data_IF_389000856318
#
_entry.id   IF_389000856318
#
_cell.length_a   1.000
_cell.length_b   1.000
_cell.length_c   1.000
_cell.angle_alpha   90.00
_cell.angle_beta   90.00
_cell.angle_gamma   90.00
#
_symmetry.space_group_name_H-M   'P 1'
#
loop_
_entity.id
_entity.type
_entity.pdbx_description
1 polymer ?
#
# COMPACT_ATOMS: atom_id res chain seq x y z
N UNK A 1 -5.60 -17.15 17.68
CA UNK A 1 -4.19 -17.53 17.72
C UNK A 1 -3.41 -16.00 18.45
N UNK A 2 -2.46 -16.39 19.35
CA UNK A 2 -2.22 -15.18 19.95
C UNK A 2 -1.25 -14.27 18.93
N UNK A 3 -1.73 -13.55 18.77
CA UNK A 3 -0.75 -12.37 17.67
C UNK A 3 0.76 -12.50 17.83
N UNK A 4 1.48 -12.67 16.82
CA UNK A 4 2.75 -11.88 16.97
C UNK A 4 3.77 -10.73 16.80
N UNK A 5 4.35 -10.55 17.79
CA UNK A 5 4.73 -9.60 18.08
C UNK A 5 6.08 -9.26 17.35
N UNK A 6 6.22 -7.84 16.57
CA UNK A 6 6.92 -7.42 15.45
C UNK A 6 8.14 -6.80 16.27
N UNK A 7 9.62 -7.18 15.76
CA UNK A 7 10.72 -6.36 16.57
C UNK A 7 11.12 -5.35 15.58
N UNK A 8 11.73 -4.05 15.59
CA UNK A 8 11.94 -3.51 14.02
C UNK A 8 12.88 -2.69 14.83
N UNK A 9 14.11 -2.30 14.37
CA UNK A 9 15.02 -1.45 14.73
C UNK A 9 15.13 -1.21 16.35
N UNK A 10 15.42 -2.22 17.25
CA UNK A 10 15.72 -2.24 18.58
C UNK A 10 14.00 -1.96 19.36
N UNK A 11 13.10 -2.19 18.44
CA UNK A 11 11.55 -1.85 19.10
C UNK A 11 10.81 -2.97 19.20
N UNK A 12 9.75 -3.11 19.87
CA UNK A 12 8.99 -3.97 19.71
C UNK A 12 7.53 -3.98 19.90
N UNK A 13 7.00 -4.23 18.67
CA UNK A 13 5.23 -3.79 18.67
C UNK A 13 4.61 -5.17 19.05
N UNK A 14 3.75 -4.85 20.07
CA UNK A 14 3.31 -6.46 20.95
C UNK A 14 1.78 -6.91 19.32
N UNK A 15 2.03 -6.06 18.23
CA UNK A 15 0.86 -6.69 17.70
C UNK A 15 1.40 -5.92 15.57
N UNK A 16 0.96 -6.74 14.75
CA UNK A 16 1.40 -6.40 13.52
C UNK A 16 0.78 -4.76 13.06
N UNK A 17 -0.32 -5.03 13.87
CA UNK A 17 -1.33 -3.71 13.79
C UNK A 17 -0.48 -2.42 14.68
N UNK A 18 -0.23 -2.52 15.89
CA UNK A 18 0.55 -1.25 16.22
C UNK A 18 2.12 -1.03 15.38
N UNK A 19 3.03 -1.72 14.58
CA UNK A 19 4.07 -1.93 13.85
C UNK A 19 3.23 -1.03 12.31
N UNK A 20 2.15 -1.70 11.92
CA UNK A 20 1.50 -1.05 10.76
C UNK A 20 0.93 0.87 11.02
N UNK A 21 0.43 0.70 12.21
CA UNK A 21 0.46 2.13 12.89
C UNK A 21 1.40 3.14 12.72
N UNK A 22 2.83 2.72 13.35
CA UNK A 22 3.96 3.18 13.15
C UNK A 22 4.36 3.76 11.50
N UNK A 23 4.43 2.45 10.91
CA UNK A 23 4.27 2.87 9.52
C UNK A 23 4.18 3.68 8.61
N UNK A 24 2.42 3.74 9.48
CA UNK A 24 1.76 4.47 8.13
C UNK A 24 1.89 6.31 8.88
N UNK A 25 2.07 6.47 10.13
CA UNK A 25 2.62 7.62 10.66
C UNK A 25 3.49 8.29 9.42
N UNK A 26 4.43 7.26 8.98
CA UNK A 26 5.77 8.09 8.93
C UNK A 26 6.13 8.12 7.22
N UNK A 27 4.48 7.06 6.62
CA UNK A 27 4.27 7.57 5.51
C UNK A 27 3.39 8.75 5.09
N UNK A 28 2.49 8.79 5.50
CA UNK A 28 1.68 9.78 5.31
C UNK A 28 1.64 10.81 6.37
N UNK A 29 2.02 11.26 7.68
CA UNK A 29 2.36 11.79 8.40
C UNK A 29 3.89 12.84 8.15
N UNK A 30 4.52 11.94 8.69
CA UNK A 30 6.23 12.57 8.72
C UNK A 30 6.52 13.00 7.23
N UNK A 31 6.07 11.92 6.39
CA UNK A 31 6.68 12.19 4.54
C UNK A 31 5.90 12.88 3.64
N UNK A 32 4.40 12.27 3.58
CA UNK A 32 3.60 12.18 2.54
C UNK A 32 3.89 12.17 1.45
N UNK A 33 3.60 12.98 0.58
CA UNK A 33 3.22 13.04 -0.60
C UNK A 33 4.97 13.37 -0.87
N UNK A 34 5.84 12.80 -2.18
CA UNK A 34 7.21 12.98 -2.17
C UNK A 34 7.59 12.33 -3.42
N UNK A 35 8.06 13.59 -4.35
CA UNK A 35 9.34 12.55 -5.80
C UNK A 35 10.37 12.39 -4.99
N UNK A 36 10.94 12.82 -4.16
CA UNK A 36 12.34 12.91 -3.83
C UNK A 36 12.34 12.28 -2.37
N UNK A 37 12.36 11.16 -1.30
CA UNK A 37 12.89 10.75 0.07
C UNK A 37 14.12 10.76 0.20
N UNK A 38 14.95 10.52 -0.42
CA UNK A 38 16.21 10.69 0.09
C UNK A 38 16.80 11.58 0.27
N UNK A 39 16.47 12.86 -0.64
CA UNK A 39 17.18 14.27 -0.41
C UNK A 39 16.47 15.09 0.46
N UNK A 40 14.90 14.96 0.52
CA UNK A 40 14.05 15.72 1.65
C UNK A 40 13.90 15.11 2.99
N UNK A 41 14.09 13.94 3.44
CA UNK A 41 13.72 13.72 4.50
C UNK A 41 14.66 12.18 4.22
N UNK A 42 16.25 12.37 4.94
CA UNK A 42 17.63 11.44 4.86
C UNK A 42 17.05 10.43 5.39
N UNK A 43 16.47 10.96 6.97
CA UNK A 43 16.29 9.59 7.95
C UNK A 43 15.28 9.02 8.03
N UNK A 44 13.87 9.50 7.66
CA UNK A 44 12.99 9.15 6.89
C UNK A 44 13.35 8.01 5.98
N UNK A 45 13.86 8.39 5.19
CA UNK A 45 14.29 7.37 3.60
C UNK A 45 15.31 6.50 4.45
N UNK A 46 16.09 6.23 5.19
CA UNK A 46 16.65 5.45 5.83
C UNK A 46 15.78 3.89 6.58
N UNK A 47 15.04 4.57 7.24
CA UNK A 47 13.85 3.83 8.06
C UNK A 47 13.22 3.30 7.20
N UNK A 48 12.36 3.87 6.10
CA UNK A 48 11.72 3.00 5.17
C UNK A 48 12.40 2.60 4.91
N UNK A 49 13.61 2.44 4.01
CA UNK A 49 14.48 0.97 3.64
C UNK A 49 14.44 0.02 4.40
N UNK A 50 14.40 0.17 5.55
CA UNK A 50 14.78 -0.62 6.62
C UNK A 50 13.09 -1.79 6.99
N UNK A 51 12.03 -1.01 6.79
CA UNK A 51 10.50 -1.24 6.54
C UNK A 51 10.69 -2.24 5.22
N UNK A 52 11.05 -1.65 4.24
CA UNK A 52 10.88 -2.13 2.92
C UNK A 52 11.73 -3.41 2.53
N UNK A 53 12.78 -3.67 3.29
CA UNK A 53 13.84 -4.59 3.45
C UNK A 53 12.80 -6.18 4.01
N UNK A 54 11.61 -6.00 4.59
CA UNK A 54 10.86 -6.99 4.90
C UNK A 54 10.24 -7.61 3.81
N UNK A 55 9.82 -7.07 2.61
CA UNK A 55 9.11 -7.43 1.97
C UNK A 55 9.94 -8.91 1.41
N UNK A 56 8.98 -9.83 0.44
CA UNK A 56 9.33 -10.77 0.27
C UNK A 56 10.39 -10.43 -1.33
N UNK A 57 9.73 -9.34 -2.12
CA UNK A 57 10.62 -9.34 -3.05
C UNK A 57 11.56 -7.56 -3.35
N UNK A 58 12.07 -7.85 -2.19
CA UNK A 58 12.82 -6.55 -1.73
C UNK A 58 14.09 -6.76 -2.58
N UNK A 59 15.11 -7.38 -2.45
CA UNK A 59 16.26 -7.44 -3.37
C UNK A 59 15.84 -7.16 -5.14
N UNK A 60 15.05 -8.32 -5.56
CA UNK A 60 14.47 -8.11 -6.78
C UNK A 60 13.87 -6.97 -7.52
N UNK A 61 13.01 -5.71 -6.27
CA UNK A 61 12.36 -5.14 -7.13
C UNK A 61 13.37 -3.69 -6.38
N UNK A 62 14.42 -3.66 -5.62
CA UNK A 62 15.15 -2.46 -5.44
C UNK A 62 16.64 -3.11 -6.24
N UNK A 63 16.57 -3.58 -7.23
CA UNK A 63 18.31 -3.96 -8.14
C UNK A 63 18.12 -2.49 -8.97
N UNK A 64 19.25 -1.68 -8.95
CA UNK A 64 19.55 -0.26 -9.05
C UNK A 64 18.59 0.59 -8.88
N UNK A 65 18.26 0.69 -7.46
CA UNK A 65 17.35 1.70 -6.64
C UNK A 65 17.95 3.01 -6.64
N UNK A 66 17.78 4.60 -6.81
CA UNK A 66 18.75 5.16 -6.37
C UNK A 66 17.50 5.97 -5.52
N UNK A 67 16.25 6.18 -5.36
CA UNK A 67 15.71 6.71 -4.59
C UNK A 67 14.38 5.90 -4.46
N UNK A 68 13.24 7.07 -3.23
CA UNK A 68 11.60 6.31 -3.05
C UNK A 68 10.99 7.39 -3.38
N UNK A 69 10.03 6.94 -3.96
CA UNK A 69 9.14 7.81 -4.37
C UNK A 69 7.39 7.51 -3.48
N UNK A 70 6.99 8.58 -3.30
CA UNK A 70 5.19 8.54 -2.34
C UNK A 70 4.71 9.16 -3.15
N UNK A 71 3.17 8.79 -3.76
CA UNK A 71 2.44 9.21 -4.46
C UNK A 71 0.80 8.51 -4.18
N UNK A 72 -0.08 9.19 -4.29
CA UNK A 72 -1.14 8.45 -4.18
C UNK A 72 -1.40 7.61 -5.26
N UNK A 73 -2.36 6.40 -4.44
CA UNK A 73 -2.69 4.99 -5.33
C UNK A 73 -3.63 5.48 -6.05
N UNK A 74 -3.05 5.07 -7.69
CA UNK A 74 -4.24 5.16 -8.78
C UNK A 74 -5.38 4.55 -8.94
N UNK A 75 -5.57 3.83 -7.74
CA UNK A 75 -7.16 2.97 -7.65
C UNK A 75 -7.95 3.35 -6.53
N UNK A 76 -7.11 4.28 -5.63
CA UNK A 76 -7.16 4.64 -4.11
C UNK A 76 -6.80 6.01 -4.11
N UNK A 77 -7.55 7.10 -4.52
CA UNK A 77 -6.84 8.34 -4.21
C UNK A 77 -6.99 8.81 -2.78
N UNK A 78 -7.23 8.14 -1.93
CA UNK A 78 -6.88 8.61 -0.68
C UNK A 78 -5.93 7.61 0.07
N UNK A 79 -5.37 6.33 -0.50
CA UNK A 79 -4.47 5.88 0.27
C UNK A 79 -2.77 6.26 -0.78
N UNK A 80 -1.62 6.42 -0.12
CA UNK A 80 -0.42 6.50 -0.01
C UNK A 80 0.42 5.16 -0.36
N UNK A 81 1.07 5.24 -1.63
CA UNK A 81 1.90 4.29 -2.53
C UNK A 81 3.42 4.14 -2.16
N UNK A 82 4.48 3.34 -1.97
CA UNK A 82 5.64 3.32 -2.30
C UNK A 82 6.51 3.17 -3.34
N UNK A 83 6.89 3.67 -4.53
CA UNK A 83 7.63 3.64 -5.53
C UNK A 83 9.18 3.61 -5.27
N UNK A 84 9.83 2.68 -5.81
CA UNK A 84 11.39 2.26 -6.23
C UNK A 84 11.50 3.24 -7.48
N UNK A 85 12.26 4.54 -7.54
CA UNK A 85 13.22 5.09 -8.73
C UNK A 85 13.79 4.54 -8.37
N UNK A 86 14.35 4.00 -9.99
CA UNK A 86 15.25 3.62 -10.34
C UNK A 86 16.54 4.41 -11.35
N UNK A 87 17.73 4.15 -11.26
CA UNK A 87 19.26 4.82 -11.87
C UNK A 87 18.46 4.69 -13.28
N UNK A 88 17.90 4.05 -14.44
CA UNK A 88 17.28 4.91 -15.23
C UNK A 88 16.01 5.23 -15.31
N UNK A 89 15.56 5.61 -14.32
CA UNK A 89 14.39 6.37 -14.17
C UNK A 89 12.93 5.85 -14.36
N UNK A 90 13.34 4.75 -14.80
CA UNK A 90 11.71 3.61 -14.11
C UNK A 90 11.62 3.30 -12.94
N UNK A 91 10.35 3.12 -12.21
CA UNK A 91 9.21 3.25 -11.50
C UNK A 91 8.91 1.63 -10.99
N UNK A 92 9.01 1.09 -10.09
CA UNK A 92 8.65 -0.09 -9.62
C UNK A 92 7.60 -0.12 -8.07
N UNK A 93 6.81 -0.09 -8.46
CA UNK A 93 5.73 -0.62 -7.01
C UNK A 93 6.10 -1.40 -6.03
N UNK A 94 6.29 -1.06 -4.74
CA UNK A 94 6.75 -2.21 -3.32
C UNK A 94 5.50 -1.70 -2.77
N UNK A 95 5.18 -2.52 -2.25
CA UNK A 95 3.98 -2.40 -1.15
C UNK A 95 4.30 -2.37 0.12
N UNK A 96 4.28 -1.46 1.04
CA UNK A 96 4.49 -1.29 2.11
C UNK A 96 3.91 -2.14 3.05
N UNK A 97 2.80 -2.44 2.97
CA UNK A 97 1.94 -3.62 3.48
C UNK A 97 2.04 -4.76 3.65
N UNK A 98 2.81 -5.53 2.22
CA UNK A 98 3.35 -6.40 2.40
C UNK A 98 4.50 -6.72 3.01
N UNK A 99 5.37 -5.81 3.23
CA UNK A 99 6.35 -5.53 3.68
C UNK A 99 6.47 -5.79 5.49
N UNK A 100 5.03 -5.04 5.82
CA UNK A 100 4.41 -4.71 6.92
C UNK A 100 4.27 -6.49 7.69
N UNK A 101 3.55 -7.45 6.66
CA UNK A 101 3.34 -8.68 7.15
C UNK A 101 4.49 -9.48 6.70
N UNK A 102 5.83 -8.86 6.09
CA UNK A 102 6.24 -10.09 5.57
C UNK A 102 6.27 -10.90 4.60
N UNK A 103 4.73 -11.18 3.98
CA UNK A 103 4.33 -12.20 3.21
C UNK A 103 4.05 -11.98 2.12
N UNK A 104 3.78 -12.53 1.33
CA UNK A 104 3.22 -12.72 0.05
C UNK A 104 1.96 -12.45 -0.18
N UNK A 105 1.08 -11.92 -0.78
CA UNK A 105 -0.47 -12.50 -1.10
C UNK A 105 -1.14 -13.65 -1.49
N UNK A 106 -1.58 -14.73 -0.72
CA UNK A 106 -2.15 -15.57 -1.36
C UNK A 106 -2.69 -15.48 -2.79
N UNK A 107 -3.01 -16.44 -3.82
CA UNK A 107 -3.00 -16.63 -5.00
C UNK A 107 -4.62 -15.85 -5.21
N UNK A 108 -5.45 -16.92 -4.33
CA UNK A 108 -6.82 -16.98 -3.92
C UNK A 108 -6.85 -15.19 -3.08
N UNK A 109 -6.31 -14.57 -2.50
CA UNK A 109 -6.23 -13.31 -1.98
C UNK A 109 -6.32 -12.22 -3.13
N UNK A 110 -5.16 -12.67 -4.04
CA UNK A 110 -4.96 -11.76 -5.17
C UNK A 110 -6.50 -11.86 -6.52
N UNK A 111 -6.90 -13.05 -6.74
CA UNK A 111 -7.99 -13.34 -7.47
C UNK A 111 -8.87 -12.62 -7.10
N UNK A 112 -9.60 -13.11 -5.68
CA UNK A 112 -10.53 -12.00 -4.70
C UNK A 112 -10.87 -10.75 -4.66
N UNK A 113 -9.27 -10.19 -5.00
CA UNK A 113 -9.50 -8.74 -5.36
C UNK A 113 -9.28 -8.05 -6.68
N UNK A 114 -8.86 -8.57 -7.66
CA UNK A 114 -9.03 -8.49 -9.06
C UNK A 114 -10.75 -8.66 -9.68
N UNK A 115 -11.24 -9.83 -8.96
CA UNK A 115 -12.51 -10.20 -8.72
C UNK A 115 -13.36 -8.70 -8.44
N UNK A 116 -13.15 -8.35 -7.08
CA UNK A 116 -13.65 -7.01 -6.34
C UNK A 116 -13.89 -5.90 -7.27
N UNK A 117 -12.49 -5.60 -7.84
CA UNK A 117 -12.40 -4.28 -8.94
C UNK A 117 -13.13 -4.80 -10.26
N UNK A 118 -13.14 -5.87 -10.83
CA UNK A 118 -14.14 -5.90 -12.12
C UNK A 118 -15.38 -5.69 -11.84
N UNK A 119 -15.88 -6.09 -10.14
CA UNK A 119 -17.68 -6.18 -10.31
C UNK A 119 -18.01 -4.83 -9.96
N UNK A 120 -17.00 -4.05 -8.79
CA UNK A 120 -17.09 -2.81 -8.75
C UNK A 120 -17.35 -1.75 -9.63
N UNK A 121 -16.76 -2.09 -10.53
CA UNK A 121 -17.26 -0.88 -11.93
C UNK A 121 -18.47 -1.03 -12.72
N UNK A 122 -18.72 -2.62 -12.56
CA UNK A 122 -19.86 -2.81 -12.97
C UNK A 122 -21.08 -2.64 -11.81
N UNK A 123 -21.37 -2.89 -10.95
CA UNK A 123 -22.08 -1.99 -9.86
C UNK A 123 -22.40 -0.55 -10.05
N UNK A 124 -21.12 -0.30 -10.00
CA UNK A 124 -20.97 1.26 -10.07
C UNK A 124 -21.70 2.02 -10.95
N UNK A 125 -21.76 1.49 -12.78
CA UNK A 125 -22.46 1.82 -13.59
C UNK A 125 -23.61 1.06 -13.78
N UNK A 126 -24.28 -0.06 -13.22
CA UNK A 126 -25.93 -0.55 -12.73
C UNK A 126 -26.18 0.87 -12.22
N UNK A 127 -25.78 1.14 -10.84
CA UNK A 127 -26.47 2.26 -9.66
C UNK A 127 -26.69 3.70 -10.59
N UNK A 128 -25.62 4.14 -11.31
CA UNK A 128 -25.77 5.38 -12.57
C UNK A 128 -26.73 5.08 -13.22
N UNK A 129 -26.76 4.04 -13.99
CA UNK A 129 -28.23 3.90 -14.81
C UNK A 129 -29.53 3.53 -14.35
N UNK A 130 -29.26 2.97 -13.30
CA UNK A 130 -30.44 2.71 -12.52
C UNK A 130 -31.06 3.62 -11.38
N UNK A 131 -30.13 4.92 -11.06
CA UNK A 131 -30.58 5.87 -9.87
C UNK A 131 -31.99 6.65 -10.01
N UNK A 132 -32.82 6.76 -10.99
CA UNK A 132 -33.63 7.23 -10.88
C UNK A 132 -35.01 6.18 -11.09
N UNK A 133 -34.54 5.09 -11.40
CA UNK A 133 -35.75 3.76 -11.36
C UNK A 133 -36.45 3.61 -9.69
N UNK A 134 -35.75 3.77 -8.62
CA UNK A 134 -36.54 3.21 -7.36
C UNK A 134 -35.65 2.02 -7.12
N UNK A 135 -37.08 1.30 -5.87
CA UNK A 135 -35.95 0.42 -5.60
C UNK A 135 -36.79 -0.94 -6.49
N UNK A 136 -36.08 -1.82 -6.52
CA UNK A 136 -36.14 -2.58 -7.57
C UNK A 136 -37.09 -4.00 -6.91
N UNK A 137 -37.18 -3.86 -6.08
CA UNK A 137 -37.75 -4.58 -5.04
C UNK A 137 -39.15 -4.65 -4.59
N UNK A 138 -39.38 -3.14 -3.68
CA UNK A 138 -40.62 -2.92 -3.47
C UNK A 138 -41.02 -1.29 -4.45
N UNK A 139 -40.41 -0.95 -5.26
CA UNK A 139 -41.14 -0.16 -6.18
C UNK A 139 -40.81 1.64 -6.18
N UNK A 140 -40.40 1.55 -4.49
CA UNK A 140 -40.44 3.06 -3.55
C UNK A 140 -39.11 3.55 -4.60
N UNK A 141 -38.86 4.73 -4.60
CA UNK A 141 -38.13 5.92 -4.64
C UNK A 141 -37.32 6.36 -3.83
#
# INVERSE_FOLDING_TARGET
>A
MPRKPVTFLNAEYKTQGEFEKYVKKIIYEDIGICNDVKNAYPDKYYILIKILERHPDFNSKTENMCNIKIMYDTLNKKALKTLIVKNDGNNVDISWRCAISAKHKSKKHELMSAMRSSIDSQIKQFKKDHYNDGCQICGNN
#
